data_IF_618147392252
#
_entry.id   IF_618147392252
#
_cell.length_a   1.000
_cell.length_b   1.000
_cell.length_c   1.000
_cell.angle_alpha   90.00
_cell.angle_beta   90.00
_cell.angle_gamma   90.00
#
_symmetry.space_group_name_H-M   'P 1'
#
loop_
_entity.id
_entity.type
_entity.pdbx_description
1 polymer ?
#
# COMPACT_ATOMS: atom_id res chain seq x y z
N UNK A 1 -2.69 16.09 9.88
CA UNK A 1 -3.89 14.66 9.71
C UNK A 1 -2.89 13.69 8.90
N UNK A 2 -3.41 13.12 9.84
CA UNK A 2 -2.39 11.44 9.50
C UNK A 2 -2.83 11.26 8.08
N UNK A 3 -1.98 10.76 6.90
CA UNK A 3 -2.28 11.48 5.55
C UNK A 3 -1.90 9.25 5.09
N UNK A 4 -2.93 8.48 4.02
CA UNK A 4 -2.38 7.09 4.03
C UNK A 4 -2.71 7.08 2.77
N UNK A 5 -1.53 6.27 2.17
CA UNK A 5 -2.02 6.24 0.56
C UNK A 5 -1.92 5.10 0.02
N UNK A 6 -2.61 4.49 -0.26
CA UNK A 6 -3.28 2.69 -0.81
C UNK A 6 -2.84 2.88 -2.57
N UNK A 7 -2.56 1.50 -2.60
CA UNK A 7 -1.57 1.00 -3.74
C UNK A 7 -2.32 -0.26 -4.03
N UNK A 8 -3.87 -0.33 -4.37
CA UNK A 8 -4.71 -1.69 -4.52
C UNK A 8 -5.69 -1.51 -5.81
N UNK A 9 -5.56 -2.09 -7.07
CA UNK A 9 -6.02 -2.33 -7.83
C UNK A 9 -7.50 -2.54 -8.08
N UNK A 10 -8.06 -3.48 -7.18
CA UNK A 10 -8.97 -4.00 -6.42
C UNK A 10 -10.09 -2.71 -6.07
N UNK A 11 -10.79 -2.34 -6.82
CA UNK A 11 -11.88 -0.79 -6.23
C UNK A 11 -12.75 -1.79 -5.15
N UNK A 12 -13.33 -2.15 -4.88
CA UNK A 12 -13.78 -2.83 -3.57
C UNK A 12 -13.05 -3.06 -2.30
N UNK A 13 -11.94 -3.46 -2.60
CA UNK A 13 -10.99 -3.79 -1.34
C UNK A 13 -10.28 -2.01 -1.04
N UNK A 14 -10.40 -1.30 -2.09
CA UNK A 14 -9.51 -0.39 -1.77
C UNK A 14 -10.48 0.74 -1.49
N UNK A 15 -11.86 0.75 -1.75
CA UNK A 15 -12.86 1.62 -1.30
C UNK A 15 -13.34 1.24 0.16
N UNK A 16 -13.33 -0.18 0.26
CA UNK A 16 -13.44 -0.86 1.94
C UNK A 16 -12.52 0.22 2.88
N UNK A 17 -11.62 -0.42 2.20
CA UNK A 17 -9.84 0.00 3.51
C UNK A 17 -10.18 1.27 3.88
N UNK A 18 -10.36 2.23 2.82
CA UNK A 18 -10.67 3.97 2.79
C UNK A 18 -11.64 4.25 3.54
N UNK A 19 -12.64 3.48 3.24
CA UNK A 19 -13.93 4.17 4.14
C UNK A 19 -13.87 3.64 5.69
N UNK A 20 -13.31 2.81 6.05
CA UNK A 20 -12.44 2.41 7.19
C UNK A 20 -11.81 3.02 8.33
N UNK A 21 -10.67 3.66 7.54
CA UNK A 21 -9.84 4.66 8.11
C UNK A 21 -10.64 5.75 7.90
N UNK A 22 -10.88 6.45 7.13
CA UNK A 22 -11.64 7.80 6.97
C UNK A 22 -12.65 7.85 8.30
N UNK A 23 -13.25 6.77 8.86
CA UNK A 23 -13.89 6.99 10.18
C UNK A 23 -12.64 7.12 11.19
N UNK A 24 -11.86 6.86 11.27
CA UNK A 24 -10.77 7.58 12.16
C UNK A 24 -9.93 8.34 12.01
N UNK A 25 -10.76 9.31 11.13
CA UNK A 25 -10.15 10.74 10.84
C UNK A 25 -8.85 10.96 9.93
N UNK A 26 -8.45 9.50 9.21
CA UNK A 26 -7.27 9.60 8.38
C UNK A 26 -7.41 10.05 7.33
N UNK A 27 -6.66 10.65 6.27
CA UNK A 27 -6.45 11.32 5.17
C UNK A 27 -6.61 10.06 4.24
N UNK A 28 -7.48 9.64 3.22
CA UNK A 28 -6.63 8.32 2.35
C UNK A 28 -6.96 9.06 1.07
N UNK A 29 -5.77 8.30 0.45
CA UNK A 29 -6.08 8.77 -1.13
C UNK A 29 -5.54 7.27 -1.85
N UNK A 30 -6.65 6.54 -2.62
CA UNK A 30 -6.41 5.65 -3.07
C UNK A 30 -5.97 5.96 -4.78
N UNK A 31 -4.79 5.22 -5.35
CA UNK A 31 -4.39 5.48 -6.50
C UNK A 31 -4.74 5.27 -7.74
N UNK A 32 -5.31 5.78 -8.77
CA UNK A 32 -5.73 6.05 -9.55
C UNK A 32 -5.11 5.39 -11.18
N UNK A 33 -4.37 5.82 -11.44
CA UNK A 33 -3.07 5.49 -12.39
C UNK A 33 -2.05 4.90 -11.78
N UNK A 34 -2.14 3.42 -12.04
CA UNK A 34 -1.12 2.67 -11.48
C UNK A 34 0.34 2.12 -12.56
N UNK A 35 0.47 3.29 -13.43
CA UNK A 35 1.85 3.62 -14.28
C UNK A 35 2.54 4.68 -13.72
N UNK A 36 1.81 5.88 -12.74
CA UNK A 36 2.21 7.13 -12.89
C UNK A 36 1.86 6.92 -11.04
N UNK A 37 2.38 6.19 -10.24
CA UNK A 37 1.72 6.10 -8.62
C UNK A 37 2.90 6.38 -8.24
N UNK A 38 4.14 7.04 -8.23
CA UNK A 38 5.00 8.45 -7.83
C UNK A 38 4.64 9.56 -7.79
N UNK A 39 3.87 9.73 -9.42
CA UNK A 39 3.47 11.60 -9.20
C UNK A 39 2.21 11.59 -8.36
N UNK A 40 1.07 10.61 -8.39
CA UNK A 40 0.67 10.73 -6.54
C UNK A 40 0.76 10.25 -6.30
N UNK A 41 1.95 9.82 -5.45
CA UNK A 41 2.72 9.66 -3.86
C UNK A 41 3.26 10.98 -3.96
N UNK A 42 3.72 11.74 -4.40
CA UNK A 42 4.68 13.08 -4.56
C UNK A 42 3.39 14.31 -4.30
N UNK A 43 2.06 14.27 -4.94
CA UNK A 43 1.35 15.20 -4.81
C UNK A 43 0.70 14.95 -3.30
N UNK A 44 0.23 14.04 -3.25
CA UNK A 44 -0.47 13.26 -1.72
C UNK A 44 0.53 13.83 -0.53
N UNK A 45 2.08 13.47 -0.61
CA UNK A 45 2.74 13.25 0.45
C UNK A 45 2.31 12.57 1.68
N UNK A 46 2.26 11.13 1.57
CA UNK A 46 1.61 10.49 2.62
C UNK A 46 2.34 10.18 3.49
N UNK A 47 2.21 9.53 4.74
CA UNK A 47 2.73 9.45 6.03
C UNK A 47 2.99 7.73 6.50
N UNK A 48 2.02 6.80 5.59
CA UNK A 48 1.80 5.34 5.65
C UNK A 48 1.87 5.13 4.47
N UNK A 49 2.09 3.94 3.33
CA UNK A 49 1.70 3.39 2.04
C UNK A 49 1.02 1.76 2.76
N UNK A 50 -0.34 1.45 2.22
CA UNK A 50 -0.78 0.17 2.16
C UNK A 50 -0.60 -0.12 0.49
N UNK A 51 -0.04 -1.15 0.43
CA UNK A 51 0.70 -1.46 -0.83
C UNK A 51 0.35 -2.92 -0.99
N UNK A 52 -0.40 -3.02 -2.14
CA UNK A 52 -0.97 -4.18 -2.61
C UNK A 52 0.50 -4.90 -3.57
N UNK A 53 0.75 -6.38 -3.83
CA UNK A 53 1.52 -6.62 -4.70
C UNK A 53 1.51 -6.91 -5.65
N UNK A 54 0.29 -7.92 -6.04
CA UNK A 54 -0.06 -7.71 -7.77
C UNK A 54 -0.94 -6.45 -8.44
N UNK A 55 0.35 -5.61 -9.16
CA UNK A 55 -0.45 -4.78 -9.57
C UNK A 55 -0.56 -4.28 -11.10
N UNK A 56 -1.42 -3.67 -12.07
CA UNK A 56 -1.05 -3.68 -13.55
C UNK A 56 0.27 -2.78 -13.26
N UNK A 57 0.92 -3.18 -14.54
CA UNK A 57 2.08 -2.32 -15.17
C UNK A 57 3.38 -2.65 -14.70
N UNK A 58 3.41 -2.55 -13.04
CA UNK A 58 4.56 -2.79 -11.91
C UNK A 58 3.84 -3.08 -10.78
N UNK A 59 4.91 -4.43 -10.19
CA UNK A 59 4.24 -4.90 -9.13
C UNK A 59 4.77 -3.91 -7.72
N UNK A 60 3.96 -4.04 -6.80
CA UNK A 60 4.13 -3.67 -5.40
C UNK A 60 5.76 -3.59 -5.00
N UNK A 61 6.21 -4.47 -5.07
CA UNK A 61 8.00 -4.71 -5.15
C UNK A 61 8.47 -2.94 -5.87
N UNK A 62 8.33 -3.03 -6.73
CA UNK A 62 8.82 -1.96 -8.17
C UNK A 62 8.32 -1.09 -7.32
N UNK A 63 7.30 -0.56 -6.73
CA UNK A 63 7.15 0.71 -6.00
C UNK A 63 7.65 1.45 -4.82
N UNK A 64 7.54 0.09 -4.06
CA UNK A 64 8.34 0.30 -2.65
C UNK A 64 9.72 0.36 -2.71
N UNK A 65 10.46 -0.26 -3.79
CA UNK A 65 11.96 0.50 -4.12
C UNK A 65 12.26 1.78 -4.77
N UNK A 66 10.77 2.32 -5.21
CA UNK A 66 11.40 3.54 -5.63
C UNK A 66 10.73 4.57 -4.83
N UNK A 67 10.03 3.89 -3.68
CA UNK A 67 9.44 5.02 -2.78
C UNK A 67 10.83 4.95 -1.39
N UNK A 68 11.44 4.10 -1.56
CA UNK A 68 12.48 3.84 -0.38
C UNK A 68 13.69 4.64 -0.75
N UNK A 69 13.74 4.95 -2.57
CA UNK A 69 14.38 6.06 -2.84
C UNK A 69 14.50 7.45 -2.37
N UNK A 70 13.46 7.91 -1.71
CA UNK A 70 13.07 9.11 -1.57
C UNK A 70 12.60 9.28 0.09
N UNK A 71 12.35 8.93 0.65
CA UNK A 71 11.58 8.09 1.65
C UNK A 71 11.77 6.93 2.62
N UNK A 72 11.43 6.65 4.00
CA UNK A 72 11.74 6.05 4.85
C UNK A 72 9.92 5.81 5.32
N UNK A 73 8.96 6.65 5.10
CA UNK A 73 7.97 6.39 5.79
C UNK A 73 7.33 4.67 5.29
N UNK A 74 6.71 4.13 6.74
CA UNK A 74 6.26 2.66 6.59
C UNK A 74 5.39 2.26 5.53
N UNK A 75 5.39 1.09 4.98
CA UNK A 75 5.06 0.48 3.78
C UNK A 75 4.41 -0.66 4.87
N UNK A 76 3.13 -0.98 4.33
CA UNK A 76 2.31 -2.61 4.55
C UNK A 76 2.33 -3.16 3.77
N UNK A 77 2.85 -3.85 3.23
CA UNK A 77 2.04 -5.03 1.67
C UNK A 77 0.63 -5.96 2.22
N UNK A 78 -0.09 -5.55 1.43
CA UNK A 78 -1.24 -6.34 1.42
C UNK A 78 -0.95 -6.99 -0.05
N UNK A 79 -1.18 -8.82 0.26
CA UNK A 79 -0.82 -10.02 -0.59
C UNK A 79 -2.25 -10.96 0.05
N UNK A 80 -2.68 -11.54 -1.62
CA UNK A 80 -3.66 -12.29 -1.51
C UNK A 80 -3.20 -13.40 -1.33
N UNK A 81 -1.68 -13.91 -1.17
CA UNK A 81 -0.90 -14.88 -0.65
C UNK A 81 0.20 -14.95 0.42
N UNK A 82 -0.14 -15.40 1.24
CA UNK A 82 0.45 -15.38 2.48
C UNK A 82 1.07 -16.83 2.82
N UNK A 83 2.15 -17.11 1.68
CA UNK A 83 3.41 -18.15 1.80
C UNK A 83 4.30 -17.20 1.86
N UNK A 84 5.40 -18.23 2.66
CA UNK A 84 6.77 -17.54 3.10
C UNK A 84 7.54 -16.74 2.06
N UNK A 85 7.21 -17.22 0.74
CA UNK A 85 8.02 -16.24 -0.05
C UNK A 85 7.84 -15.02 -0.61
N UNK A 86 6.63 -14.80 -0.16
CA UNK A 86 6.05 -13.00 -0.46
C UNK A 86 6.49 -12.42 0.52
N UNK A 87 6.35 -13.13 1.87
CA UNK A 87 6.77 -12.30 3.35
C UNK A 87 8.61 -12.62 2.98
N UNK A 88 9.45 -13.03 2.75
CA UNK A 88 10.68 -12.86 2.86
C UNK A 88 10.95 -11.76 1.46
N UNK A 89 10.13 -11.97 0.23
CA UNK A 89 10.29 -10.54 -0.78
C UNK A 89 9.98 -9.23 -0.48
N UNK A 90 8.52 -9.64 0.67
CA UNK A 90 7.79 -8.18 1.14
C UNK A 90 9.32 -7.16 2.20
N UNK A 91 9.66 -8.26 2.23
CA UNK A 91 11.12 -7.69 3.81
C UNK A 91 11.90 -7.29 2.75
N UNK A 92 12.32 -8.13 1.99
CA UNK A 92 13.50 -7.42 1.26
C UNK A 92 14.11 -6.32 0.45
N UNK A 93 12.63 -6.39 -0.01
CA UNK A 93 12.20 -5.14 -0.69
C UNK A 93 12.12 -3.79 0.13
N UNK A 94 11.98 -3.89 1.42
CA UNK A 94 12.13 -2.63 2.31
C UNK A 94 10.45 -2.52 2.85
N UNK A 95 9.94 -3.41 2.86
CA UNK A 95 8.25 -3.19 3.54
C UNK A 95 8.85 -3.51 5.06
N UNK A 96 8.45 -2.52 5.30
CA UNK A 96 8.00 -2.62 7.53
C UNK A 96 7.18 -3.81 7.29
N UNK A 97 6.47 -4.14 7.21
CA UNK A 97 5.55 -5.55 7.77
C UNK A 97 4.35 -5.77 6.51
N UNK A 98 3.27 -6.46 6.61
CA UNK A 98 2.82 -7.71 5.72
C UNK A 98 1.55 -8.03 6.36
N UNK A 99 0.65 -8.11 5.54
CA UNK A 99 -0.83 -8.84 5.72
C UNK A 99 -1.61 -8.95 4.90
N UNK A 100 -1.79 -10.53 4.99
CA UNK A 100 -2.39 -11.30 4.29
C UNK A 100 -3.72 -11.28 3.89
N UNK A 101 -4.18 -11.01 2.48
CA UNK A 101 -5.58 -10.86 2.14
C UNK A 101 -6.10 -12.89 2.52
N UNK A 102 -7.55 -12.92 2.07
CA UNK A 102 -8.45 -11.90 3.12
C UNK A 102 -7.90 -11.41 4.50
N UNK A 103 -8.50 -10.44 4.65
CA UNK A 103 -7.99 -9.72 6.48
C UNK A 103 -8.87 -9.19 6.39
N UNK A 104 -8.97 -8.84 7.85
CA UNK A 104 -10.24 -7.98 9.20
C UNK A 104 -9.51 -6.80 8.98
N UNK A 105 -10.64 -5.69 8.73
CA UNK A 105 -10.58 -4.08 8.99
C UNK A 105 -9.80 -4.00 10.61
N UNK A 106 -10.18 -4.80 11.44
CA UNK A 106 -9.48 -4.82 12.76
C UNK A 106 -7.78 -5.13 12.61
N UNK A 107 -7.41 -5.48 11.73
CA UNK A 107 -5.82 -5.51 11.90
C UNK A 107 -5.32 -4.85 11.37
N UNK A 108 -6.05 -4.02 10.43
CA UNK A 108 -5.23 -2.90 9.84
C UNK A 108 -5.22 -1.71 10.98
#
# INVERSE_FOLDING_TARGET
>A
MYRIFIVEDDEVIARTVKNHLEKWNYTVHCVENFDEVMEEFAAFDPQLVLMDIHLPFYNGYHWCTQIRQISQLPIIFLSSMSDDMNIVMAVSMGGDDFVAKPFTLEVL
#
